data_IF_879849804733
#
_entry.id   IF_879849804733
#
_cell.length_a   1.000
_cell.length_b   1.000
_cell.length_c   1.000
_cell.angle_alpha   90.00
_cell.angle_beta   90.00
_cell.angle_gamma   90.00
#
_symmetry.space_group_name_H-M   'P 1'
#
loop_
_entity.id
_entity.type
_entity.pdbx_description
1 polymer ?
#
# COMPACT_ATOMS: atom_id res chain seq x y z
N UNK A 1 -10.05 0.39 8.24
CA UNK A 1 -11.54 -0.16 8.34
C UNK A 1 -11.58 -1.96 8.42
N UNK A 2 -12.88 -2.44 8.49
CA UNK A 2 -12.96 -3.82 8.59
C UNK A 2 -13.83 -4.81 7.56
N UNK A 3 -12.87 -5.70 6.85
CA UNK A 3 -14.11 -6.35 5.72
C UNK A 3 -14.31 -7.84 6.34
N UNK A 4 -15.37 -7.78 5.52
CA UNK A 4 -15.44 -9.80 6.06
C UNK A 4 -15.80 -9.97 4.64
N UNK A 5 -15.56 -11.53 4.14
CA UNK A 5 -16.01 -12.40 2.93
C UNK A 5 -16.11 -13.54 3.26
N UNK A 6 -17.10 -13.94 3.05
CA UNK A 6 -17.78 -15.39 3.17
C UNK A 6 -18.87 -16.46 1.59
N UNK A 7 -17.96 -16.63 1.48
CA UNK A 7 -18.42 -17.63 0.15
C UNK A 7 -19.85 -17.73 0.23
N UNK A 8 -21.01 -17.19 -0.04
CA UNK A 8 -22.38 -17.97 0.34
C UNK A 8 -23.22 -17.01 0.48
N UNK A 9 -22.97 -15.68 0.99
CA UNK A 9 -23.69 -14.69 1.50
C UNK A 9 -23.15 -13.39 0.34
N UNK A 10 -24.25 -13.00 -0.71
CA UNK A 10 -24.42 -11.79 -1.18
C UNK A 10 -24.02 -10.60 -0.36
N UNK A 11 -23.16 -9.85 -0.83
CA UNK A 11 -22.95 -8.13 -0.59
C UNK A 11 -23.68 -7.96 0.52
N UNK A 12 -23.34 -8.19 1.97
CA UNK A 12 -23.31 -7.56 3.24
C UNK A 12 -22.16 -7.04 3.65
N UNK A 13 -22.25 -5.41 3.49
CA UNK A 13 -20.94 -4.01 3.77
C UNK A 13 -21.44 -4.57 5.02
N UNK A 14 -21.66 -4.58 6.22
CA UNK A 14 -22.14 -4.44 7.35
C UNK A 14 -20.99 -3.91 8.18
N UNK A 15 -21.12 -2.66 8.71
CA UNK A 15 -20.45 -1.95 10.01
C UNK A 15 -20.89 -2.83 11.40
N UNK A 16 -20.47 -3.89 11.93
CA UNK A 16 -20.58 -4.67 12.73
C UNK A 16 -20.86 -3.80 14.07
N UNK A 17 -21.35 -3.36 14.46
CA UNK A 17 -21.64 -2.97 15.86
C UNK A 17 -21.85 -4.41 17.03
N UNK A 18 -20.60 -4.26 17.83
CA UNK A 18 -20.42 -6.05 18.69
C UNK A 18 -21.55 -5.93 19.42
N UNK A 19 -22.73 -7.02 18.61
CA UNK A 19 -23.79 -8.00 19.75
C UNK A 19 -23.15 -8.86 20.40
N UNK A 20 -23.16 -8.53 21.53
CA UNK A 20 -22.97 -9.07 23.22
C UNK A 20 -23.83 -10.33 23.03
N UNK A 21 -23.10 -11.89 22.76
CA UNK A 21 -23.45 -12.85 23.40
C UNK A 21 -23.71 -14.02 22.46
N UNK A 22 -21.84 -14.41 22.32
CA UNK A 22 -21.55 -15.18 21.76
C UNK A 22 -20.29 -16.00 23.07
N UNK A 23 -19.70 -17.03 23.11
CA UNK A 23 -18.63 -17.66 24.05
C UNK A 23 -17.60 -16.88 23.74
N UNK A 24 -16.54 -16.56 24.41
CA UNK A 24 -15.63 -15.73 24.73
C UNK A 24 -14.40 -16.16 23.53
N UNK A 25 -14.54 -15.18 22.72
CA UNK A 25 -13.53 -14.91 21.67
C UNK A 25 -12.74 -14.50 22.25
N UNK A 26 -11.61 -15.25 22.39
CA UNK A 26 -10.35 -15.09 22.87
C UNK A 26 -9.93 -14.03 21.34
N UNK A 27 -9.86 -12.57 21.52
CA UNK A 27 -9.93 -11.64 20.38
C UNK A 27 -8.81 -12.13 19.38
N UNK A 28 -8.64 -11.97 18.11
CA UNK A 28 -7.48 -12.19 17.34
C UNK A 28 -6.69 -11.84 17.55
N UNK A 29 -5.48 -12.52 17.89
CA UNK A 29 -4.13 -11.17 17.78
C UNK A 29 -4.06 -9.77 17.17
N UNK A 30 -3.61 -9.10 18.02
CA UNK A 30 -3.63 -7.98 16.97
C UNK A 30 -2.34 -8.10 16.15
N UNK A 31 -3.43 -7.30 14.77
CA UNK A 31 -2.75 -8.03 13.43
C UNK A 31 -0.89 -7.15 13.53
N UNK A 32 -0.65 -6.51 14.28
CA UNK A 32 0.89 -6.15 14.47
C UNK A 32 1.31 -6.74 14.98
N UNK A 33 1.28 -7.76 16.08
CA UNK A 33 1.71 -9.54 16.63
C UNK A 33 1.86 -10.64 15.75
N UNK A 34 0.82 -10.80 14.92
CA UNK A 34 0.96 -11.99 14.17
C UNK A 34 1.79 -12.25 12.92
N UNK A 35 2.85 -13.02 13.70
CA UNK A 35 3.63 -13.29 12.45
C UNK A 35 2.77 -13.75 10.79
N UNK A 36 1.80 -14.04 10.94
CA UNK A 36 0.59 -13.89 9.80
C UNK A 36 -0.26 -12.98 9.09
N UNK A 37 0.64 -12.44 9.05
CA UNK A 37 0.10 -10.65 8.14
C UNK A 37 0.71 -10.70 7.24
N UNK A 38 0.38 -10.80 5.72
CA UNK A 38 0.55 -9.94 4.63
C UNK A 38 0.56 -8.77 5.20
N UNK A 39 1.55 -7.42 4.37
CA UNK A 39 1.88 -6.66 4.67
C UNK A 39 2.19 -5.48 3.45
N UNK A 40 1.38 -4.18 2.99
CA UNK A 40 1.57 -3.81 1.74
C UNK A 40 2.08 -2.59 1.55
N UNK A 41 2.99 -1.81 1.95
CA UNK A 41 3.05 -0.36 1.98
C UNK A 41 2.84 -0.15 0.26
N UNK A 42 1.83 1.16 0.87
CA UNK A 42 1.79 1.83 -0.47
C UNK A 42 2.53 3.00 -0.93
N UNK A 43 3.29 3.52 -1.32
CA UNK A 43 4.15 4.79 -1.77
C UNK A 43 2.57 5.33 -2.37
N UNK A 44 2.45 6.68 -1.89
CA UNK A 44 1.85 7.55 -2.50
C UNK A 44 1.96 8.65 -2.91
N UNK A 45 2.39 9.71 -3.85
CA UNK A 45 3.39 10.78 -4.32
C UNK A 45 1.99 11.62 -3.93
N UNK A 46 2.69 12.82 -3.51
CA UNK A 46 1.95 14.08 -3.28
C UNK A 46 2.55 15.30 -3.45
N UNK A 47 2.22 16.03 -4.20
CA UNK A 47 2.79 17.38 -5.01
C UNK A 47 2.22 18.38 -3.90
N UNK A 48 3.43 19.48 -3.49
CA UNK A 48 3.50 20.42 -2.77
C UNK A 48 3.41 21.34 -3.41
N UNK A 49 2.72 22.32 -4.60
CA UNK A 49 2.25 23.16 -4.93
C UNK A 49 3.66 23.59 -6.06
N UNK A 50 3.40 24.56 -6.70
CA UNK A 50 4.91 25.35 -6.83
C UNK A 50 5.77 25.90 -6.31
N UNK A 51 5.46 26.47 -5.39
CA UNK A 51 6.52 27.46 -4.97
C UNK A 51 7.94 26.89 -4.23
N UNK A 52 7.89 25.71 -4.02
CA UNK A 52 9.51 25.25 -3.30
C UNK A 52 10.01 24.52 -4.37
N UNK A 53 9.74 24.62 -5.66
CA UNK A 53 10.89 23.99 -6.27
C UNK A 53 12.47 24.02 -6.33
N UNK A 54 12.70 25.37 -5.82
CA UNK A 54 14.11 25.44 -5.98
C UNK A 54 14.94 25.21 -4.64
N UNK A 55 14.28 24.10 -3.53
CA UNK A 55 15.01 24.17 -2.17
C UNK A 55 16.52 23.87 -2.84
N UNK A 56 17.59 24.48 -2.17
CA UNK A 56 18.49 24.18 -2.33
C UNK A 56 19.27 22.92 -0.96
N UNK A 57 20.59 21.99 -1.15
CA UNK A 57 19.98 20.90 -0.53
C UNK A 57 20.19 20.68 1.16
N UNK A 58 20.90 22.02 1.30
CA UNK A 58 20.68 22.05 3.30
C UNK A 58 19.15 22.51 3.92
N UNK A 59 18.61 22.94 2.91
CA UNK A 59 17.01 22.93 3.22
C UNK A 59 16.11 22.13 3.22
N UNK A 60 16.75 21.54 2.10
CA UNK A 60 15.93 19.73 1.65
C UNK A 60 16.21 18.92 2.90
N UNK A 61 17.46 18.54 3.35
CA UNK A 61 17.62 18.16 4.92
C UNK A 61 17.04 18.75 5.84
N UNK A 62 17.33 19.54 6.46
CA UNK A 62 16.28 20.44 7.21
C UNK A 62 14.97 19.87 7.25
N UNK A 63 14.33 20.27 5.86
CA UNK A 63 12.72 19.30 5.65
C UNK A 63 12.58 17.96 5.98
N UNK A 64 13.56 17.27 5.62
CA UNK A 64 13.55 15.82 6.02
C UNK A 64 13.80 15.46 7.29
N UNK A 65 14.44 16.24 8.05
CA UNK A 65 14.41 16.19 9.73
C UNK A 65 13.39 16.77 10.07
N UNK A 66 13.03 17.30 9.82
CA UNK A 66 11.59 18.28 10.86
C UNK A 66 10.25 17.28 10.12
N UNK A 67 10.34 16.97 9.33
CA UNK A 67 8.67 16.24 8.50
C UNK A 67 8.83 14.30 9.72
N UNK A 68 10.32 14.26 9.56
CA UNK A 68 10.10 13.00 9.95
C UNK A 68 10.12 13.45 11.82
N UNK A 69 10.68 13.83 12.48
CA UNK A 69 10.38 14.12 13.61
C UNK A 69 8.61 14.40 14.13
N UNK A 70 8.18 15.09 13.12
CA UNK A 70 7.15 15.27 13.29
C UNK A 70 6.12 14.17 13.21
N UNK A 71 6.26 13.78 12.23
CA UNK A 71 5.96 12.10 12.25
C UNK A 71 5.84 11.59 12.90
N UNK A 72 7.02 10.76 13.61
CA UNK A 72 7.19 10.33 14.79
C UNK A 72 6.74 10.93 16.05
N UNK A 73 6.48 12.12 16.70
CA UNK A 73 5.69 12.65 17.44
C UNK A 73 4.00 12.87 17.20
N UNK A 74 3.31 12.41 15.89
CA UNK A 74 2.22 12.26 15.50
C UNK A 74 2.09 10.55 15.48
N UNK A 75 2.96 9.84 15.22
CA UNK A 75 2.96 8.04 15.66
C UNK A 75 2.65 8.08 17.26
N UNK A 76 3.41 8.61 18.10
CA UNK A 76 3.74 8.87 19.45
C UNK A 76 2.16 9.00 19.86
N UNK A 77 1.58 10.43 19.86
CA UNK A 77 0.62 10.88 20.04
C UNK A 77 -0.92 9.55 19.47
N UNK A 78 -0.63 8.93 18.71
CA UNK A 78 -1.77 8.01 17.99
C UNK A 78 -1.33 6.76 19.13
N UNK A 79 -0.34 6.52 19.56
CA UNK A 79 -0.67 5.21 20.74
C UNK A 79 -0.69 5.93 22.17
N UNK A 80 -0.61 7.02 22.34
CA UNK A 80 -1.04 7.65 23.78
C UNK A 80 -2.47 7.73 23.82
N UNK A 81 -3.46 7.98 22.87
CA UNK A 81 -4.72 8.62 22.55
C UNK A 81 -5.62 7.26 23.01
N UNK A 82 -6.29 7.23 24.04
CA UNK A 82 -6.98 5.91 24.36
C UNK A 82 -8.21 5.87 23.47
N UNK A 83 -8.43 7.24 23.00
CA UNK A 83 -9.90 7.48 22.41
C UNK A 83 -9.14 8.20 20.41
N UNK A 84 -8.85 7.60 20.21
CA UNK A 84 -7.80 7.96 19.09
C UNK A 84 -9.26 7.56 17.68
N UNK A 85 -9.72 8.39 17.07
CA UNK A 85 -10.56 8.19 16.57
C UNK A 85 -10.70 7.51 14.96
N UNK A 86 -11.37 6.48 15.28
CA UNK A 86 -11.64 5.14 14.38
C UNK A 86 -11.56 5.58 12.98
N UNK A 87 -10.79 5.97 12.26
CA UNK A 87 -11.07 6.53 10.96
C UNK A 87 -9.47 7.16 10.52
N UNK A 88 -8.94 7.69 10.98
CA UNK A 88 -7.39 8.66 10.71
C UNK A 88 -6.72 7.56 10.18
N UNK A 89 -6.30 8.36 8.65
CA UNK A 89 -4.82 7.80 7.68
C UNK A 89 -3.53 7.54 8.96
N UNK A 90 -3.09 6.22 9.02
CA UNK A 90 -1.98 6.38 9.26
C UNK A 90 -0.48 6.43 8.57
N UNK A 91 0.08 7.54 8.25
CA UNK A 91 1.17 7.85 7.38
C UNK A 91 2.69 6.90 8.22
N UNK A 92 2.90 6.13 7.47
CA UNK A 92 4.33 5.09 8.50
C UNK A 92 5.81 5.89 8.01
N UNK A 93 5.60 6.44 7.09
CA UNK A 93 6.96 7.16 6.37
C UNK A 93 6.41 8.10 5.22
N UNK A 94 7.49 9.35 5.56
CA UNK A 94 7.35 10.18 4.83
C UNK A 94 8.75 10.55 4.17
N UNK A 95 8.55 10.66 2.74
CA UNK A 95 10.10 11.10 2.16
C UNK A 95 9.85 12.48 1.27
N UNK A 96 10.83 13.41 1.35
CA UNK A 96 10.63 13.84 0.83
C UNK A 96 12.05 14.60 -0.31
N UNK A 97 11.11 14.41 -1.48
CA UNK A 97 12.42 13.99 -2.59
C UNK A 97 12.68 14.80 -3.30
N UNK A 98 12.23 16.43 -3.30
CA UNK A 98 12.43 17.58 -3.53
C UNK A 98 11.41 18.82 -3.03
N UNK A 99 11.47 19.95 -3.08
CA UNK A 99 10.86 21.09 -2.90
C UNK A 99 9.15 21.10 -3.40
N UNK A 100 8.72 20.17 -4.41
CA UNK A 100 7.38 20.14 -4.97
C UNK A 100 7.09 18.95 -4.89
N UNK A 101 7.65 17.88 -4.43
CA UNK A 101 7.30 16.27 -4.45
C UNK A 101 7.63 15.83 -3.18
N UNK A 102 7.00 15.02 -2.91
CA UNK A 102 6.54 14.10 -0.94
C UNK A 102 6.10 12.94 -1.67
N UNK A 103 6.35 11.71 -0.85
CA UNK A 103 6.07 10.40 -0.60
C UNK A 103 5.48 10.20 0.70
N UNK A 104 4.69 9.78 0.60
CA UNK A 104 3.68 9.41 1.83
C UNK A 104 3.52 7.66 1.75
N UNK A 105 3.96 6.87 2.78
CA UNK A 105 3.53 5.56 2.97
C UNK A 105 3.02 5.40 3.52
N UNK A 106 1.60 4.27 2.99
CA UNK A 106 0.65 3.94 4.15
C UNK A 106 0.24 2.00 3.62
N UNK A 107 0.26 1.39 4.41
CA UNK A 107 -0.10 0.21 5.18
C UNK A 107 -1.33 -0.45 4.61
N UNK A 108 -1.39 -1.43 4.16
CA UNK A 108 -2.51 -2.11 3.59
C UNK A 108 -2.25 -3.76 4.90
N UNK A 109 -2.68 -4.17 5.14
CA UNK A 109 -2.46 -5.44 6.31
C UNK A 109 -3.34 -6.49 5.23
N UNK A 110 -3.22 -7.93 5.58
CA UNK A 110 -4.41 -8.92 4.86
C UNK A 110 -3.51 -10.03 5.82
N UNK A 111 -4.81 -10.65 6.21
CA UNK A 111 -4.73 -11.54 6.86
C UNK A 111 -5.73 -12.92 6.84
N UNK A 112 -6.17 -13.95 6.45
CA UNK A 112 -6.52 -15.29 5.68
C UNK A 112 -6.83 -16.35 7.38
N UNK A 113 -8.54 -16.61 7.76
CA UNK A 113 -8.64 -17.08 8.67
C UNK A 113 -9.32 -17.98 8.03
N UNK A 114 -9.23 -19.38 8.84
CA UNK A 114 -9.76 -20.89 7.67
C UNK A 114 -10.83 -21.30 8.95
N UNK A 115 -11.94 -21.84 8.63
CA UNK A 115 -12.96 -21.82 9.64
C UNK A 115 -13.51 -23.25 8.72
N UNK A 116 -13.96 -24.61 8.58
CA UNK A 116 -14.06 -25.46 8.41
C UNK A 116 -13.78 -25.86 6.63
N UNK A 117 -14.88 -25.76 6.33
CA UNK A 117 -14.70 -25.67 4.52
C UNK A 117 -14.20 -24.24 3.99
N UNK A 118 -14.79 -23.17 4.67
CA UNK A 118 -14.90 -22.00 4.29
C UNK A 118 -13.47 -20.88 4.65
N UNK A 119 -13.19 -20.02 3.97
CA UNK A 119 -12.02 -18.99 4.71
C UNK A 119 -12.64 -18.09 4.77
N UNK A 120 -12.06 -16.61 5.45
CA UNK A 120 -12.27 -15.16 5.92
C UNK A 120 -11.60 -14.61 5.69
N UNK A 121 -11.29 -13.36 4.76
CA UNK A 121 -10.17 -12.40 4.31
C UNK A 121 -10.53 -11.41 5.16
N UNK A 122 -9.64 -11.07 6.19
CA UNK A 122 -9.08 -9.50 6.55
C UNK A 122 -9.05 -8.72 5.60
N UNK A 123 -9.02 -7.71 5.86
CA UNK A 123 -8.23 -6.40 5.09
C UNK A 123 -8.12 -5.15 5.99
N UNK A 124 -7.28 -5.04 6.47
CA UNK A 124 -6.94 -3.72 7.42
C UNK A 124 -6.19 -2.40 6.15
N UNK A 125 -6.59 -1.59 5.79
CA UNK A 125 -6.22 -0.06 5.50
C UNK A 125 -6.22 0.97 6.14
N UNK A 126 -4.86 1.15 6.59
CA UNK A 126 -4.50 2.59 7.30
C UNK A 126 -4.14 3.65 6.23
N UNK A 127 -4.83 3.23 4.75
CA UNK A 127 -4.40 4.56 3.63
C UNK A 127 -5.99 4.42 2.78
N UNK A 128 -5.73 5.75 2.05
CA UNK A 128 -6.96 6.55 1.03
C UNK A 128 -8.42 7.09 2.27
N UNK A 129 -7.75 7.77 3.35
CA UNK A 129 -8.68 8.35 4.09
C UNK A 129 -7.84 9.66 3.58
N UNK A 130 -8.68 10.43 2.75
CA UNK A 130 -8.35 12.02 2.19
C UNK A 130 -9.04 13.30 2.90
N UNK A 131 -10.04 13.15 4.24
CA UNK A 131 -10.60 13.82 4.47
C UNK A 131 -9.82 14.43 5.85
N UNK A 132 -8.49 14.43 5.76
CA UNK A 132 -7.48 14.76 7.31
C UNK A 132 -6.19 14.83 6.92
N UNK A 133 -6.13 15.80 5.35
CA UNK A 133 -5.00 15.87 4.99
C UNK A 133 -4.44 16.83 6.20
N UNK A 134 -4.73 17.47 7.16
CA UNK A 134 -3.84 18.00 8.48
C UNK A 134 -3.10 17.57 9.09
N UNK A 135 -2.77 15.89 9.16
CA UNK A 135 -1.94 15.31 9.73
C UNK A 135 -0.71 14.79 8.79
N UNK A 136 -0.27 14.99 7.59
CA UNK A 136 0.97 15.37 7.04
C UNK A 136 1.62 15.84 7.54
N UNK A 137 2.75 15.71 7.26
CA UNK A 137 3.85 16.68 8.43
C UNK A 137 4.25 17.67 7.05
N UNK A 138 3.79 19.33 7.22
CA UNK A 138 4.93 19.89 6.11
C UNK A 138 6.16 21.01 6.69
N UNK A 139 7.36 20.26 6.21
CA UNK A 139 8.29 21.27 6.52
C UNK A 139 7.81 22.71 6.96
N UNK A 140 8.21 23.06 8.43
CA UNK A 140 8.17 24.70 8.81
C UNK A 140 9.27 25.81 8.31
N UNK A 141 9.89 25.29 6.68
CA UNK A 141 10.77 26.02 6.45
C UNK A 141 9.70 27.13 5.33
N UNK A 142 10.50 28.46 4.96
CA UNK A 142 10.07 29.63 4.77
C UNK A 142 9.34 29.29 2.98
N UNK A 143 9.76 28.56 2.65
CA UNK A 143 9.57 27.60 1.36
C UNK A 143 8.43 26.31 0.69
N UNK A 144 7.81 25.95 2.23
CA UNK A 144 6.79 25.29 2.61
C UNK A 144 5.96 25.65 3.36
N UNK A 145 5.87 26.44 4.22
CA UNK A 145 5.03 27.09 5.32
C UNK A 145 3.77 27.95 4.16
N UNK A 146 3.55 28.22 3.03
CA UNK A 146 2.52 28.70 2.07
C UNK A 146 1.80 27.55 1.69
N UNK A 147 2.05 26.19 1.65
CA UNK A 147 1.79 24.96 1.04
C UNK A 147 0.98 24.32 1.56
N UNK A 148 0.56 24.44 2.73
CA UNK A 148 0.68 22.91 3.85
C UNK A 148 -1.13 23.00 3.23
N UNK A 149 -2.04 23.75 2.59
CA UNK A 149 -2.94 23.62 2.37
C UNK A 149 -3.08 23.30 0.54
N UNK A 150 -2.31 23.07 0.07
CA UNK A 150 -2.01 22.60 -1.04
C UNK A 150 -1.73 21.27 -1.58
N UNK A 151 -1.90 20.39 -1.30
CA UNK A 151 -1.34 18.99 -0.80
C UNK A 151 -2.36 18.55 -1.99
N UNK A 152 -1.79 18.06 -2.93
CA UNK A 152 -2.42 17.25 -4.13
C UNK A 152 -1.71 15.73 -4.22
N UNK A 153 -2.77 14.80 -3.61
CA UNK A 153 -2.18 13.11 -3.72
C UNK A 153 -2.10 12.68 -5.33
N UNK A 154 -1.10 11.89 -5.68
CA UNK A 154 -1.80 11.83 -6.73
C UNK A 154 -2.09 10.64 -7.16
N UNK A 155 -3.10 10.08 -8.04
CA UNK A 155 -3.82 9.40 -8.44
C UNK A 155 -3.16 8.05 -8.60
N UNK A 156 -3.47 6.37 -8.19
CA UNK A 156 -2.34 5.52 -8.71
C UNK A 156 -3.20 4.91 -9.99
N UNK A 157 -2.78 5.07 -10.77
CA UNK A 157 -3.02 4.35 -12.18
C UNK A 157 -2.75 3.28 -12.58
N UNK A 158 -3.84 2.12 -12.95
CA UNK A 158 -3.42 0.68 -13.07
C UNK A 158 -4.99 0.40 -14.21
N UNK A 159 -4.28 -0.74 -14.96
CA UNK A 159 -5.12 -0.72 -15.99
C UNK A 159 -5.41 -2.59 -15.33
N UNK A 160 -6.58 -2.57 -15.55
CA UNK A 160 -7.43 -3.77 -14.64
C UNK A 160 -8.04 -4.62 -16.15
N UNK A 161 -7.15 -4.86 -16.50
CA UNK A 161 -7.58 -5.63 -18.19
C UNK A 161 -8.09 -7.62 -17.88
N UNK A 162 -7.81 -7.37 -16.31
CA UNK A 162 -8.63 -9.04 -15.50
C UNK A 162 -9.98 -9.11 -16.31
N UNK A 163 -10.39 -8.53 -17.20
CA UNK A 163 -11.65 -8.80 -17.63
C UNK A 163 -11.96 -9.02 -19.32
N UNK A 164 -10.38 -9.15 -19.55
CA UNK A 164 -10.31 -9.93 -21.05
C UNK A 164 -9.48 -10.72 -21.30
N UNK A 165 -9.02 -11.89 -20.30
CA UNK A 165 -8.03 -13.05 -20.65
C UNK A 165 -8.77 -13.92 -21.15
N UNK A 166 -9.97 -13.98 -20.78
CA UNK A 166 -10.66 -15.53 -21.10
C UNK A 166 -11.85 -15.60 -22.63
N UNK A 167 -11.62 -14.73 -24.02
CA UNK A 167 -11.99 -14.48 -25.11
C UNK A 167 -10.78 -14.41 -26.16
N UNK A 168 -10.28 -15.10 -26.47
CA UNK A 168 -9.51 -14.79 -28.10
C UNK A 168 -10.13 -14.83 -29.05
N UNK A 169 -10.82 -13.85 -29.26
CA UNK A 169 -11.69 -13.55 -30.63
C UNK A 169 -10.84 -12.76 -30.83
N UNK A 170 -10.46 -12.65 -32.31
CA UNK A 170 -9.29 -11.52 -33.01
C UNK A 170 -10.47 -11.15 -33.73
N UNK A 171 -11.09 -9.75 -32.96
CA UNK A 171 -11.74 -8.84 -33.31
C UNK A 171 -11.13 -7.57 -33.25
N UNK A 172 -10.06 -6.61 -33.50
CA UNK A 172 -9.35 -5.56 -32.94
C UNK A 172 -10.97 -5.16 -32.81
N UNK A 173 -11.10 -4.50 -31.63
CA UNK A 173 -12.37 -3.82 -31.68
C UNK A 173 -11.81 -2.31 -30.76
N UNK A 174 -11.89 -1.32 -31.71
CA UNK A 174 -11.68 -0.07 -31.07
C UNK A 174 -12.38 0.51 -30.14
N UNK A 175 -12.84 0.02 -29.30
CA UNK A 175 -14.05 0.54 -27.80
C UNK A 175 -13.10 0.24 -27.00
N UNK A 176 -11.87 0.26 -26.61
CA UNK A 176 -11.22 -0.04 -25.45
C UNK A 176 -11.12 1.07 -24.21
N UNK A 177 -12.18 0.52 -23.48
CA UNK A 177 -12.89 1.10 -22.49
C UNK A 177 -11.72 1.53 -21.29
N UNK A 178 -11.64 2.83 -21.22
CA UNK A 178 -10.69 3.90 -20.57
C UNK A 178 -10.38 3.60 -19.41
N UNK A 179 -8.87 2.88 -19.07
CA UNK A 179 -8.02 2.95 -18.03
C UNK A 179 -8.73 3.00 -16.78
N UNK A 180 -8.96 1.99 -15.88
CA UNK A 180 -9.53 1.95 -14.45
C UNK A 180 -8.97 2.91 -13.48
N UNK A 181 -8.94 4.05 -13.44
CA UNK A 181 -8.63 5.42 -12.38
C UNK A 181 -9.13 4.92 -10.83
N UNK A 182 -8.45 3.85 -10.24
CA UNK A 182 -8.97 3.98 -8.66
C UNK A 182 -8.21 4.77 -8.04
N UNK A 183 -8.42 6.21 -7.44
CA UNK A 183 -7.65 6.67 -5.96
C UNK A 183 -7.66 5.92 -5.01
N UNK A 184 -6.44 6.08 -4.17
CA UNK A 184 -6.11 4.89 -3.05
C UNK A 184 -7.46 5.14 -2.34
N UNK A 185 -8.52 6.07 -2.40
CA UNK A 185 -9.36 6.60 -1.52
C UNK A 185 -10.63 5.91 -2.01
N UNK A 186 -10.85 5.72 -3.01
CA UNK A 186 -11.92 4.35 -3.52
C UNK A 186 -11.78 3.37 -3.39
N UNK A 187 -10.26 2.91 -3.37
CA UNK A 187 -9.84 1.04 -2.72
C UNK A 187 -11.00 0.92 -1.73
N UNK A 188 -11.31 1.13 -0.66
CA UNK A 188 -11.99 1.26 0.54
C UNK A 188 -14.01 0.79 -0.05
N UNK A 189 -14.06 1.50 -1.17
CA UNK A 189 -15.38 1.68 -1.16
C UNK A 189 -15.83 0.50 -2.49
N UNK A 190 -14.66 0.51 -3.50
CA UNK A 190 -14.85 -0.41 -4.59
C UNK A 190 -13.74 -1.73 -4.22
N UNK A 191 -13.20 -1.92 -3.50
CA UNK A 191 -12.57 -3.33 -3.45
C UNK A 191 -13.63 -4.22 -3.82
N UNK A 192 -13.09 -5.18 -4.39
CA UNK A 192 -14.13 -6.46 -5.16
C UNK A 192 -14.80 -6.45 -5.94
N UNK A 193 -15.34 -5.18 -6.74
CA UNK A 193 -15.97 -4.66 -7.67
C UNK A 193 -15.13 -5.46 -8.92
N UNK A 194 -13.78 -5.65 -9.55
CA UNK A 194 -13.18 -6.20 -9.99
C UNK A 194 -12.98 -7.73 -9.81
N UNK A 195 -13.32 -8.19 -9.30
CA UNK A 195 -12.65 -9.46 -8.54
C UNK A 195 -14.27 -10.23 -9.52
N UNK A 196 -13.40 -11.33 -10.22
CA UNK A 196 -14.11 -12.34 -10.76
C UNK A 196 -14.71 -13.47 -9.49
N UNK A 197 -15.97 -13.30 -8.43
CA UNK A 197 -16.25 -14.10 -7.49
C UNK A 197 -16.59 -15.92 -8.12
N UNK A 198 -16.60 -15.57 -9.68
CA UNK A 198 -17.20 -17.16 -9.91
C UNK A 198 -15.57 -17.96 -10.15
N UNK A 199 -14.90 -17.49 -10.65
CA UNK A 199 -13.22 -18.30 -10.30
C UNK A 199 -12.79 -18.28 -9.15
N UNK A 200 -13.05 -17.64 -7.92
CA UNK A 200 -12.24 -17.76 -6.90
C UNK A 200 -12.94 -18.34 -5.66
N UNK A 201 -14.13 -19.08 -6.01
CA UNK A 201 -14.34 -20.15 -5.17
C UNK A 201 -13.59 -21.79 -5.11
N UNK A 202 -13.02 -21.66 -5.73
CA UNK A 202 -12.02 -23.31 -5.93
C UNK A 202 -10.72 -23.27 -5.90
N UNK A 203 -9.74 -21.70 -5.95
CA UNK A 203 -8.94 -22.25 -6.31
C UNK A 203 -7.71 -21.70 -5.59
N UNK A 204 -8.13 -20.62 -5.25
CA UNK A 204 -7.06 -19.92 -3.50
C UNK A 204 -7.68 -18.62 -3.13
N UNK A 205 -7.46 -18.07 -1.79
CA UNK A 205 -7.95 -17.04 -1.47
C UNK A 205 -7.07 -15.64 -1.60
N UNK A 206 -5.61 -15.79 -2.05
CA UNK A 206 -4.96 -15.38 -2.61
C UNK A 206 -5.28 -14.83 -3.62
N UNK A 207 -5.94 -15.32 -4.72
CA UNK A 207 -6.84 -14.98 -5.74
C UNK A 207 -7.65 -13.37 -5.46
N UNK A 208 -8.42 -13.83 -4.31
CA UNK A 208 -8.93 -12.05 -3.67
C UNK A 208 -8.10 -11.30 -3.39
N UNK A 209 -6.84 -11.40 -3.61
CA UNK A 209 -5.67 -10.14 -3.28
C UNK A 209 -5.62 -9.83 -3.60
N UNK A 210 -5.78 -10.05 -5.27
CA UNK A 210 -5.36 -9.87 -6.64
C UNK A 210 -5.31 -8.34 -6.76
N UNK A 211 -6.85 -7.49 -6.72
CA UNK A 211 -6.86 -6.25 -6.74
C UNK A 211 -5.93 -5.69 -5.95
N UNK A 212 -5.57 -5.77 -4.86
CA UNK A 212 -4.36 -5.30 -3.70
C UNK A 212 -2.88 -5.22 -4.41
N UNK A 213 -2.74 -6.76 -4.97
CA UNK A 213 -1.22 -6.52 -5.49
C UNK A 213 -1.24 -5.89 -7.04
N UNK A 214 -2.06 -5.66 -7.36
CA UNK A 214 -1.99 -4.94 -9.32
C UNK A 214 -2.13 -3.76 -8.51
N UNK A 215 -2.84 -3.22 -7.43
CA UNK A 215 -2.97 -1.46 -7.21
C UNK A 215 -1.41 -0.94 -6.73
N UNK A 216 -1.20 -2.59 -5.77
CA UNK A 216 0.14 -1.83 -5.17
C UNK A 216 1.25 -1.61 -6.38
N UNK A 217 1.51 -2.53 -7.14
CA UNK A 217 2.66 -2.74 -8.30
C UNK A 217 2.27 -1.59 -8.91
N UNK A 218 1.19 -1.21 -9.43
CA UNK A 218 1.28 0.10 -9.86
C UNK A 218 1.07 1.54 -9.01
N UNK A 219 0.83 1.56 -8.34
CA UNK A 219 1.77 3.00 -7.13
C UNK A 219 3.67 2.30 -6.92
N UNK A 220 3.87 1.56 -6.60
CA UNK A 220 5.11 1.24 -6.61
C UNK A 220 6.26 2.03 -8.21
N UNK A 221 5.34 1.34 -8.91
CA UNK A 221 5.81 1.82 -10.50
C UNK A 221 5.78 3.14 -10.67
N UNK A 222 4.70 3.78 -10.46
CA UNK A 222 4.62 5.05 -10.42
C UNK A 222 6.11 6.08 -9.50
N UNK A 223 6.24 5.63 -8.40
CA UNK A 223 7.04 5.69 -7.52
C UNK A 223 8.28 5.53 -7.93
N UNK A 224 8.97 4.81 -8.58
CA UNK A 224 9.58 4.32 -9.33
C UNK A 224 9.83 5.30 -10.35
N UNK A 225 9.25 5.58 -11.56
CA UNK A 225 9.12 6.56 -12.35
C UNK A 225 9.20 7.60 -11.98
N UNK A 226 9.02 8.23 -10.66
CA UNK A 226 9.17 9.66 -10.09
C UNK A 226 10.68 9.77 -9.44
N UNK A 227 10.96 8.87 -8.89
CA UNK A 227 12.41 8.73 -8.01
C UNK A 227 13.15 8.58 -9.78
N UNK A 228 13.32 8.31 -10.69
CA UNK A 228 13.84 8.30 -11.68
C UNK A 228 13.93 9.82 -12.24
N UNK A 229 12.48 10.26 -12.80
CA UNK A 229 12.71 11.86 -12.89
C UNK A 229 13.43 12.35 -12.30
N UNK A 230 13.32 12.52 -10.59
CA UNK A 230 13.91 13.26 -9.97
C UNK A 230 15.62 12.88 -9.73
N UNK A 231 16.23 11.81 -10.01
CA UNK A 231 17.46 10.79 -10.48
C UNK A 231 17.85 12.32 -12.20
N UNK A 232 16.84 12.49 -12.76
CA UNK A 232 17.37 12.75 -14.14
C UNK A 232 17.37 14.68 -14.10
N UNK A 233 16.83 15.02 -13.21
CA UNK A 233 16.17 16.80 -12.69
C UNK A 233 18.04 16.84 -11.95
N UNK A 234 18.31 16.09 -10.85
CA UNK A 234 19.73 16.21 -10.41
C UNK A 234 20.82 16.13 -10.87
N UNK A 235 20.91 15.37 -11.65
CA UNK A 235 21.98 14.87 -12.78
C UNK A 235 22.05 16.10 -13.88
N UNK A 236 20.72 16.60 -14.11
CA UNK A 236 20.81 17.60 -15.69
C UNK A 236 21.37 18.97 -14.97
N UNK A 237 21.60 19.18 -13.47
CA UNK A 237 21.86 20.62 -12.91
C UNK A 237 24.16 20.73 -13.44
N UNK A 238 23.98 20.03 -14.36
CA UNK A 238 25.30 20.15 -14.09
C UNK A 238 25.54 21.55 -14.64
N UNK A 239 25.20 22.81 -15.22
CA UNK A 239 25.50 23.92 -15.68
C UNK A 239 26.35 24.88 -14.27
N UNK A 240 26.35 24.87 -13.27
CA UNK A 240 27.01 25.79 -12.19
C UNK A 240 28.38 25.82 -12.20
N UNK A 241 28.83 27.27 -11.70
CA UNK A 241 30.21 27.30 -11.72
C UNK A 241 30.82 26.96 -10.86
N UNK A 242 30.63 26.57 -9.88
CA UNK A 242 30.98 25.63 -8.67
C UNK A 242 31.22 24.59 -8.78
N UNK A 243 31.72 23.27 -9.33
CA UNK A 243 31.72 22.06 -9.72
C UNK A 243 31.80 21.51 -7.99
N UNK A 244 32.90 21.57 -7.17
CA UNK A 244 32.44 20.72 -6.17
C UNK A 244 31.02 21.27 -5.08
N UNK A 245 30.70 22.54 -5.02
CA UNK A 245 29.69 22.19 -4.17
C UNK A 245 28.48 21.17 -4.89
N UNK A 246 28.09 22.14 -6.06
CA UNK A 246 27.09 20.84 -7.12
C UNK A 246 27.28 19.61 -7.14
N UNK A 247 28.52 19.13 -6.96
CA UNK A 247 28.74 17.74 -6.43
C UNK A 247 28.57 17.15 -5.43
N UNK A 248 29.19 17.74 -3.88
CA UNK A 248 28.11 17.20 -2.60
C UNK A 248 26.60 17.31 -2.40
N UNK A 249 26.21 18.46 -2.69
CA UNK A 249 24.58 18.40 -3.12
C UNK A 249 23.82 16.90 -4.01
N UNK A 250 24.71 16.91 -4.97
CA UNK A 250 24.25 16.06 -5.87
C UNK A 250 24.40 14.37 -5.13
N UNK A 251 25.53 14.44 -4.67
CA UNK A 251 25.78 13.26 -3.66
C UNK A 251 24.78 12.82 -2.87
N UNK A 252 24.62 13.50 -1.88
CA UNK A 252 23.90 13.76 -0.73
C UNK A 252 22.64 13.44 -1.19
N UNK A 253 21.95 13.63 -2.44
CA UNK A 253 20.41 13.82 -3.06
C UNK A 253 20.74 12.12 -3.95
N UNK A 254 21.71 11.70 -4.36
CA UNK A 254 21.70 10.17 -5.00
C UNK A 254 21.59 9.26 -3.28
N UNK A 255 22.90 9.54 -2.49
CA UNK A 255 22.08 8.72 -1.14
C UNK A 255 21.31 8.64 -0.96
N UNK A 256 20.16 9.79 -0.66
CA UNK A 256 18.91 9.84 -0.17
C UNK A 256 18.13 9.12 -1.09
N UNK A 257 18.10 8.77 -2.66
CA UNK A 257 17.57 8.36 -3.32
C UNK A 257 17.86 6.74 -3.21
N UNK A 258 18.87 6.50 -3.24
CA UNK A 258 19.75 4.93 -3.14
C UNK A 258 19.23 4.56 -1.60
N UNK A 259 19.08 5.11 -0.32
CA UNK A 259 18.51 4.54 0.91
C UNK A 259 17.47 4.48 0.62
N UNK A 260 16.38 4.77 -0.05
CA UNK A 260 15.06 4.94 -0.26
C UNK A 260 14.77 3.82 -1.23
N UNK A 261 15.03 3.49 -2.14
CA UNK A 261 15.09 2.29 -3.13
C UNK A 261 15.91 1.04 -2.23
N UNK A 262 16.86 1.02 -1.52
CA UNK A 262 16.95 -0.21 -0.54
C UNK A 262 15.95 -0.12 0.24
N UNK A 263 15.18 0.19 0.78
CA UNK A 263 14.24 0.31 2.01
C UNK A 263 12.78 -0.52 1.04
N UNK A 264 12.53 -0.03 -0.54
CA UNK A 264 11.82 -0.20 -1.05
C UNK A 264 12.03 -1.62 -1.52
N UNK A 265 13.22 -2.03 -2.15
CA UNK A 265 13.84 -3.30 -2.37
C UNK A 265 13.73 -4.56 -1.32
N UNK A 266 13.78 -3.94 0.29
CA UNK A 266 13.66 -4.85 1.46
C UNK A 266 12.39 -4.71 1.01
N UNK A 267 11.47 -4.25 1.57
CA UNK A 267 9.83 -4.43 1.60
C UNK A 267 9.28 -5.16 0.59
N UNK A 268 10.10 -5.08 -0.57
CA UNK A 268 9.55 -6.11 -1.98
C UNK A 268 10.06 -7.97 -1.51
N UNK A 269 11.28 -7.55 -0.87
CA UNK A 269 11.66 -9.11 -0.79
C UNK A 269 10.77 -9.78 0.96
N UNK A 270 10.43 -9.29 1.66
CA UNK A 270 9.63 -9.21 2.55
C UNK A 270 8.25 -9.95 2.56
N UNK A 271 7.65 -8.88 1.21
CA UNK A 271 6.43 -9.88 0.60
C UNK A 271 6.67 -11.15 0.06
N UNK A 272 7.88 -11.29 -0.79
CA UNK A 272 8.05 -12.33 -1.68
C UNK A 272 8.80 -13.39 -0.95
N UNK A 273 9.24 -13.32 0.17
CA UNK A 273 9.14 -14.31 1.29
C UNK A 273 8.15 -14.74 2.02
N UNK A 274 6.82 -13.77 2.02
CA UNK A 274 5.50 -14.05 3.00
C UNK A 274 5.16 -15.14 1.72
N UNK A 275 4.87 -14.60 0.33
CA UNK A 275 4.71 -15.56 -0.38
C UNK A 275 5.45 -16.65 -1.24
N UNK A 276 6.22 -17.20 -0.75
CA UNK A 276 6.98 -18.41 -1.29
C UNK A 276 7.21 -19.31 -0.04
N UNK A 277 6.86 -18.61 1.47
CA UNK A 277 6.75 -19.95 2.63
C UNK A 277 5.44 -19.23 3.49
N UNK A 278 4.46 -19.13 2.68
CA UNK A 278 3.52 -18.56 3.31
C UNK A 278 3.03 -18.93 4.33
N UNK A 279 2.32 -18.87 6.18
CA UNK A 279 2.26 -19.47 7.13
C UNK A 279 1.27 -20.29 7.19
N UNK A 280 0.95 -21.49 7.91
CA UNK A 280 0.53 -22.76 7.23
C UNK A 280 -1.10 -22.21 7.38
N UNK A 281 -1.52 -21.74 7.89
CA UNK A 281 -2.84 -21.17 7.14
C UNK A 281 -3.43 -20.51 6.41
N UNK A 282 -2.33 -20.19 5.30
CA UNK A 282 -2.41 -19.66 3.88
C UNK A 282 -2.30 -20.88 3.39
N UNK A 283 -2.08 -21.71 3.31
CA UNK A 283 -1.80 -23.03 2.84
C UNK A 283 -2.91 -24.06 3.17
N UNK A 284 -3.35 -23.55 1.79
CA UNK A 284 -4.47 -24.47 1.36
C UNK A 284 -3.97 -25.70 0.26
N UNK A 285 -3.59 -26.82 0.86
CA UNK A 285 -3.03 -28.13 0.08
C UNK A 285 -4.19 -28.53 0.59
N UNK A 286 -4.95 -29.03 -0.95
CA UNK A 286 -6.27 -29.62 -0.84
C UNK A 286 -6.28 -31.06 -0.14
N UNK A 287 -6.99 -31.23 0.91
CA UNK A 287 -6.72 -32.19 2.17
C UNK A 287 -7.45 -33.61 1.43
N UNK A 288 -7.58 -33.56 -0.02
CA UNK A 288 -8.22 -34.88 -0.89
C UNK A 288 -7.32 -35.06 -1.82
N UNK A 289 -6.24 -35.78 -1.49
CA UNK A 289 -5.50 -36.92 -2.18
C UNK A 289 -4.63 -37.76 -2.06
N UNK A 290 -4.34 -37.67 -0.53
CA UNK A 290 -3.47 -38.59 0.22
C UNK A 290 -4.47 -39.79 0.13
N UNK A 291 -4.38 -40.54 -0.73
CA UNK A 291 -4.99 -42.17 -1.22
C UNK A 291 -5.76 -42.80 0.19
N UNK A 292 -6.76 -43.01 0.71
CA UNK A 292 -6.83 -44.24 0.66
C UNK A 292 -5.79 -45.11 0.29
N UNK A 293 -4.92 -45.47 0.62
CA UNK A 293 -3.91 -46.75 0.44
C UNK A 293 -5.05 -47.62 1.41
N UNK A 294 -5.78 -48.29 0.55
CA UNK A 294 -6.63 -49.44 0.92
C UNK A 294 -5.87 -50.43 1.15
N UNK A 295 -5.47 -50.72 2.94
CA UNK A 295 -4.99 -52.12 3.21
C UNK A 295 -5.74 -53.05 2.83
N UNK A 296 -5.68 -53.26 1.27
CA UNK A 296 -5.99 -54.70 0.78
C UNK A 296 -4.86 -55.61 0.93
N UNK A 297 -4.18 -56.69 2.51
CA UNK A 297 -3.76 -57.88 1.90
C UNK A 297 -4.03 -58.54 3.44
N UNK A 298 -4.92 -58.59 3.32
CA UNK A 298 -5.15 -59.70 4.65
C UNK A 298 -5.93 -61.16 3.92
N UNK A 299 -5.09 -61.94 3.12
CA UNK A 299 -6.15 -63.30 2.46
C UNK A 299 -4.66 -64.20 2.41
#
# INVERSE_FOLDING_TARGET
MRYYFSPGDHQRIGLIALAQNTPSIIGPDLPSRSLQVLTLRIPTIVFVGSRGRNLDIRDLEIAREKCNAQLRRAFLSVQDSAASEARRSIIRRLEVQNGSTMVVEQQMTATIVHRGNFWTIFIWSDAGNEVDHAHIPVPPTKDFAPVASDLVFCPVFFDNEFTQTSRSSVVPDQNRHPLSRQPLALLNTRYGVTIDWSTISTDSPLAVLQELFVFKAAAALQYVNMLDHVLLEVGGRSDFPSYEHTKLETTVQYDYIKASLSRFEQHCSEILAFLTDPPAKWNIAPKGLRGRESNANEL
#
